data_IF_439423616577
#
_entry.id   IF_439423616577
#
_cell.length_a   1.000
_cell.length_b   1.000
_cell.length_c   1.000
_cell.angle_alpha   90.00
_cell.angle_beta   90.00
_cell.angle_gamma   90.00
#
_symmetry.space_group_name_H-M   'P 1'
#
loop_
_entity.id
_entity.type
_entity.pdbx_description
1 polymer ?
#
# COMPACT_ATOMS: atom_id res chain seq x y z
N UNK A 1 32.26 -5.61 -3.85
CA UNK A 1 30.61 -4.74 -3.76
C UNK A 1 29.78 -5.40 -4.73
N UNK A 2 28.96 -5.88 -3.95
CA UNK A 2 27.54 -6.53 -4.89
C UNK A 2 26.72 -5.48 -5.25
N UNK A 3 26.19 -5.26 -6.21
CA UNK A 3 25.60 -4.23 -7.00
C UNK A 3 24.31 -5.40 -7.06
N UNK A 4 23.46 -3.91 -6.51
CA UNK A 4 22.02 -4.93 -6.51
C UNK A 4 21.51 -4.63 -7.97
N UNK A 5 21.43 -6.12 -8.62
CA UNK A 5 20.68 -6.03 -9.82
C UNK A 5 19.33 -5.61 -9.81
N UNK A 6 18.82 -4.59 -10.75
CA UNK A 6 17.68 -4.04 -10.62
C UNK A 6 16.52 -5.49 -11.10
N UNK A 7 15.40 -5.22 -10.48
CA UNK A 7 14.20 -6.15 -10.51
C UNK A 7 14.31 -5.95 -12.26
N UNK A 8 13.13 -7.20 -12.74
CA UNK A 8 13.08 -7.33 -14.03
C UNK A 8 11.67 -7.06 -14.46
N UNK A 9 11.07 -6.63 -15.22
CA UNK A 9 9.98 -5.69 -15.98
C UNK A 9 8.83 -5.83 -15.07
N UNK A 10 8.72 -7.11 -14.69
CA UNK A 10 6.99 -7.77 -14.14
C UNK A 10 7.02 -6.85 -12.99
N UNK A 11 7.84 -7.50 -11.85
CA UNK A 11 7.87 -6.95 -10.47
C UNK A 11 8.45 -4.98 -10.51
N UNK A 12 8.47 -4.74 -11.29
CA UNK A 12 8.74 -3.25 -11.95
C UNK A 12 7.08 -2.48 -11.62
N UNK A 13 6.74 -3.78 -12.59
CA UNK A 13 5.36 -2.89 -12.44
C UNK A 13 4.23 -3.24 -11.32
N UNK A 14 4.43 -4.15 -10.70
CA UNK A 14 3.68 -4.40 -9.83
C UNK A 14 3.50 -3.42 -8.24
N UNK A 15 4.88 -2.98 -8.46
CA UNK A 15 5.44 -2.27 -7.26
C UNK A 15 4.92 -0.91 -7.80
N UNK A 16 4.77 -0.22 -8.83
CA UNK A 16 4.32 0.94 -9.43
C UNK A 16 2.92 1.18 -9.09
N UNK A 17 2.02 0.19 -9.77
CA UNK A 17 0.56 -0.41 -9.65
C UNK A 17 0.79 0.30 -8.10
N UNK A 18 0.98 -0.73 -7.18
CA UNK A 18 0.78 -0.57 -5.81
C UNK A 18 1.21 0.78 -5.03
N UNK A 19 2.25 1.09 -5.67
CA UNK A 19 2.34 2.66 -5.49
C UNK A 19 1.17 3.65 -5.86
N UNK A 20 0.68 3.29 -6.73
CA UNK A 20 -0.90 4.19 -8.07
C UNK A 20 -1.86 4.01 -6.82
N UNK A 21 -2.29 2.63 -6.01
CA UNK A 21 -3.33 2.57 -5.88
C UNK A 21 -2.95 3.45 -4.20
N UNK A 22 -2.03 3.16 -3.67
CA UNK A 22 -1.29 3.38 -2.25
C UNK A 22 -1.78 5.46 -1.90
N UNK A 23 -1.11 6.41 -3.35
CA UNK A 23 -1.58 7.78 -4.09
C UNK A 23 -2.60 8.06 -3.85
N UNK A 24 -3.64 6.97 -4.95
CA UNK A 24 -5.36 7.38 -4.67
C UNK A 24 -6.06 7.07 -3.60
N UNK A 25 -5.11 5.83 -2.72
CA UNK A 25 -6.11 6.10 -1.34
C UNK A 25 -6.19 7.44 -0.73
N UNK A 26 -4.92 7.60 -0.36
CA UNK A 26 -4.34 9.06 -0.04
C UNK A 26 -5.36 10.35 0.14
N UNK A 27 -5.45 10.49 -1.43
CA UNK A 27 -6.07 11.39 -2.31
C UNK A 27 -7.71 11.31 -1.65
N UNK A 28 -8.24 10.00 -2.01
CA UNK A 28 -9.37 9.69 -1.20
C UNK A 28 -9.81 10.15 0.13
N UNK A 29 -8.62 9.76 0.98
CA UNK A 29 -8.91 10.46 2.41
C UNK A 29 -8.72 11.89 2.45
N UNK A 30 -7.68 12.63 1.89
CA UNK A 30 -7.52 13.75 1.70
C UNK A 30 -9.27 14.35 1.29
N UNK A 31 -9.83 14.08 0.14
CA UNK A 31 -11.30 14.65 -0.45
C UNK A 31 -12.12 14.51 0.70
N UNK A 32 -12.25 12.92 1.10
CA UNK A 32 -13.20 12.80 2.30
C UNK A 32 -12.78 13.33 3.88
N UNK A 33 -11.68 14.29 4.22
CA UNK A 33 -11.10 14.16 5.07
C UNK A 33 -12.26 14.75 6.08
N UNK A 34 -12.16 14.24 7.44
CA UNK A 34 -12.94 14.60 8.85
C UNK A 34 -14.02 13.41 8.82
N UNK A 35 -13.75 12.39 8.42
CA UNK A 35 -14.57 10.77 9.42
C UNK A 35 -13.77 10.94 10.54
N UNK A 36 -14.09 9.82 11.76
CA UNK A 36 -13.43 9.56 12.56
C UNK A 36 -12.04 9.06 12.61
N UNK A 37 -10.91 9.10 13.36
CA UNK A 37 -9.75 8.34 12.96
C UNK A 37 -9.24 8.58 11.48
N UNK A 38 -9.52 10.19 10.98
CA UNK A 38 -9.12 9.94 9.13
C UNK A 38 -7.35 11.00 9.20
N UNK A 39 -7.49 11.18 10.44
CA UNK A 39 -5.82 12.17 10.79
C UNK A 39 -5.39 10.90 10.81
N UNK A 40 -5.25 10.14 11.89
CA UNK A 40 -4.51 8.69 11.98
C UNK A 40 -4.37 7.96 10.99
N UNK A 41 -5.61 7.42 10.02
CA UNK A 41 -5.74 6.90 9.01
C UNK A 41 -4.43 7.79 8.11
N UNK A 42 -4.30 8.32 7.87
CA UNK A 42 -3.63 9.32 7.04
C UNK A 42 -2.17 9.83 7.13
N UNK A 43 -2.09 9.55 8.65
CA UNK A 43 -0.75 9.12 9.47
C UNK A 43 -0.04 7.90 8.62
N UNK A 44 -0.62 6.20 8.87
CA UNK A 44 -0.12 5.20 8.54
C UNK A 44 -0.26 5.12 7.47
N UNK A 45 -1.13 5.61 6.55
CA UNK A 45 -1.12 5.83 4.72
C UNK A 45 0.64 6.14 4.34
N UNK A 46 0.84 7.58 4.89
CA UNK A 46 2.15 8.00 4.96
C UNK A 46 3.62 6.93 5.31
N UNK A 47 3.18 6.02 6.52
CA UNK A 47 3.98 5.32 7.17
C UNK A 47 4.04 3.84 6.06
N UNK A 48 2.86 3.56 5.31
CA UNK A 48 2.89 2.51 4.07
C UNK A 48 3.21 3.06 3.04
N UNK A 49 3.44 3.93 2.91
CA UNK A 49 4.36 4.80 1.32
C UNK A 49 5.91 5.07 1.80
N UNK A 50 6.33 4.89 2.61
CA UNK A 50 7.46 5.29 3.38
C UNK A 50 8.58 4.39 2.82
N UNK A 51 10.25 4.96 2.71
CA UNK A 51 10.74 4.06 1.63
C UNK A 51 11.22 2.53 2.16
N UNK A 52 11.41 2.89 3.66
CA UNK A 52 11.24 2.01 4.64
C UNK A 52 10.18 0.45 4.01
N UNK A 53 8.84 1.01 4.39
CA UNK A 53 8.09 0.17 4.00
C UNK A 53 8.10 -0.42 2.22
N UNK A 54 8.30 0.47 1.71
CA UNK A 54 8.11 0.46 0.17
C UNK A 54 9.40 -1.17 -0.51
N UNK A 55 10.33 -0.61 0.79
CA UNK A 55 11.66 -2.06 0.40
C UNK A 55 11.60 -3.19 1.40
N UNK A 56 10.18 -3.30 2.35
CA UNK A 56 10.03 -4.26 2.56
C UNK A 56 8.50 -4.63 3.35
N UNK A 57 8.07 -5.62 1.95
CA UNK A 57 6.78 -5.81 1.65
C UNK A 57 5.86 -6.20 2.98
N UNK A 58 6.75 -6.93 4.19
CA UNK A 58 6.56 -7.95 5.23
C UNK A 58 5.92 -6.52 6.24
N UNK A 59 6.79 -5.11 6.26
CA UNK A 59 6.17 -4.09 6.97
C UNK A 59 5.18 -3.77 6.22
N UNK A 60 4.70 -3.13 4.81
CA UNK A 60 4.04 -2.85 4.35
C UNK A 60 2.50 -3.47 4.57
N UNK A 61 2.49 -4.97 5.00
CA UNK A 61 1.32 -5.70 4.79
C UNK A 61 1.03 -5.53 6.57
N UNK A 62 2.25 -4.84 7.53
CA UNK A 62 1.36 -5.05 9.32
C UNK A 62 1.00 -3.72 9.08
N UNK A 63 1.60 -2.73 8.52
CA UNK A 63 0.86 -0.91 8.26
C UNK A 63 -0.41 -1.28 7.59
N UNK A 64 -0.85 -1.93 6.49
CA UNK A 64 -1.63 -2.25 5.68
C UNK A 64 -2.97 -2.40 6.05
N UNK A 65 -3.00 -3.40 7.30
CA UNK A 65 -3.56 -4.65 8.72
C UNK A 65 -4.11 -3.09 9.47
N UNK A 66 -3.52 -2.23 9.68
CA UNK A 66 -3.60 -0.91 10.99
C UNK A 66 -4.65 0.28 10.17
N UNK A 67 -4.05 0.52 8.55
CA UNK A 67 -4.47 0.90 7.56
C UNK A 67 -6.17 0.69 7.91
N UNK A 68 -6.61 -0.52 7.30
CA UNK A 68 -7.78 -1.13 7.72
C UNK A 68 -8.39 -1.28 7.99
N UNK A 69 -7.75 -1.58 9.30
CA UNK A 69 -8.86 -1.75 10.98
C UNK A 69 -8.92 -0.29 11.34
N UNK A 70 -8.10 0.80 11.01
CA UNK A 70 -8.41 2.07 11.24
C UNK A 70 -9.92 2.76 10.64
N UNK A 71 -9.49 2.68 8.68
CA UNK A 71 -10.84 2.77 8.28
C UNK A 71 -12.12 2.04 8.66
N UNK A 72 -11.76 1.02 9.02
CA UNK A 72 -13.57 0.34 9.20
C UNK A 72 -13.99 0.75 10.41
N UNK A 73 -13.13 1.08 11.80
CA UNK A 73 -13.85 1.35 12.85
C UNK A 73 -14.22 2.87 12.44
N UNK A 74 -13.30 3.79 11.73
CA UNK A 74 -13.81 5.01 11.53
C UNK A 74 -15.01 5.29 10.35
N UNK A 75 -15.80 3.84 9.97
CA UNK A 75 -16.77 4.22 9.05
C UNK A 75 -16.23 5.07 8.02
N UNK A 76 -14.87 4.35 7.37
CA UNK A 76 -14.72 5.40 6.36
C UNK A 76 -15.87 5.48 4.86
N UNK A 77 -15.58 6.40 4.50
CA UNK A 77 -16.38 6.48 2.89
C UNK A 77 -16.13 5.53 1.84
N UNK A 78 -17.11 5.16 1.11
CA UNK A 78 -17.28 3.80 0.32
C UNK A 78 -16.25 4.24 -0.73
N UNK A 79 -15.61 5.51 -1.12
CA UNK A 79 -14.78 5.53 -1.78
C UNK A 79 -13.25 5.58 -1.62
N UNK A 80 -13.12 5.72 -0.26
CA UNK A 80 -12.01 5.44 0.67
C UNK A 80 -11.45 3.78 1.19
N UNK A 81 -12.45 3.07 0.82
CA UNK A 81 -12.63 1.58 1.27
C UNK A 81 -12.42 1.15 -0.05
N UNK A 82 -12.91 1.75 -0.83
CA UNK A 82 -12.26 1.73 -2.60
C UNK A 82 -10.93 1.09 -2.92
N UNK A 83 -10.36 2.71 -2.41
CA UNK A 83 -8.84 2.36 -3.07
C UNK A 83 -8.04 1.40 -1.75
N UNK A 84 -8.79 1.01 -0.65
CA UNK A 84 -7.81 0.51 0.21
C UNK A 84 -8.00 -1.24 -0.62
N UNK A 85 -9.21 -1.32 -0.92
CA UNK A 85 -9.45 -2.68 -1.62
C UNK A 85 -8.53 -2.93 -2.58
N UNK A 86 -8.59 -1.96 -3.44
CA UNK A 86 -7.33 -2.06 -4.67
C UNK A 86 -6.01 -2.14 -4.29
N UNK A 87 -5.77 -1.25 -2.92
CA UNK A 87 -4.23 -1.52 -2.15
C UNK A 87 -3.97 -2.87 -1.82
N UNK A 88 -5.09 -3.58 -1.78
CA UNK A 88 -4.82 -4.80 -0.93
C UNK A 88 -4.38 -5.77 -2.22
N UNK A 89 -5.88 -5.67 -3.40
CA UNK A 89 -5.20 -6.64 -4.33
C UNK A 89 -3.88 -5.88 -5.08
N UNK A 90 -3.61 -5.16 -5.11
CA UNK A 90 -2.34 -4.56 -5.89
C UNK A 90 -0.80 -5.00 -4.64
N UNK A 91 -1.07 -5.41 -3.80
CA UNK A 91 -0.26 -5.78 -2.60
C UNK A 91 -0.01 -6.90 -2.97
N UNK A 92 -1.18 -7.65 -2.80
CA UNK A 92 -1.15 -9.32 -3.16
C UNK A 92 -0.14 -9.77 -4.29
N UNK A 93 -0.63 -8.73 -5.48
CA UNK A 93 -0.19 -8.74 -6.79
C UNK A 93 1.60 -8.78 -6.66
N UNK A 94 1.98 -7.53 -5.67
CA UNK A 94 3.29 -7.05 -6.21
C UNK A 94 4.25 -8.14 -4.74
N UNK A 95 3.79 -8.93 -4.10
CA UNK A 95 3.97 -9.78 -3.08
C UNK A 95 4.28 -10.79 -4.11
N UNK A 96 3.28 -11.61 -5.15
CA UNK A 96 3.60 -13.05 -6.08
C UNK A 96 4.33 -12.98 -6.90
N UNK A 97 4.55 -11.12 -7.47
CA UNK A 97 5.75 -11.30 -8.48
C UNK A 97 7.34 -10.92 -8.04
N UNK A 98 7.41 -10.79 -6.49
CA UNK A 98 8.42 -10.91 -5.68
C UNK A 98 8.86 -12.29 -5.61
N UNK A 99 7.98 -13.08 -5.71
CA UNK A 99 7.94 -14.94 -4.96
C UNK A 99 8.41 -15.56 -6.20
N UNK A 100 7.67 -14.97 -7.11
CA UNK A 100 8.28 -16.16 -8.21
C UNK A 100 9.39 -15.88 -9.12
N UNK A 101 10.06 -13.94 -8.91
CA UNK A 101 11.72 -14.02 -9.40
C UNK A 101 12.55 -14.63 -8.48
N UNK A 102 12.10 -14.92 -7.18
CA UNK A 102 12.95 -15.72 -6.32
C UNK A 102 12.99 -16.93 -6.58
N UNK A 103 12.07 -17.92 -7.23
CA UNK A 103 12.12 -18.58 -7.48
C UNK A 103 12.65 -19.36 -8.78
N UNK A 104 13.36 -18.44 -9.63
CA UNK A 104 14.42 -18.04 -10.70
C UNK A 104 15.56 -18.32 -10.42
#
# INVERSE_FOLDING_TARGET
MSFKTEPTGYIKTAISDLQGSWENLRNAVNEHFGFPDSDKLMFHIHEGMSWESVRNLNKMKDTLLLVRNIAQQGKAPDEVMYWLEDVQESFELAVQATEEDRAE
#
